data_IF_259430530660
#
_entry.id   IF_259430530660
#
_cell.length_a   1.000
_cell.length_b   1.000
_cell.length_c   1.000
_cell.angle_alpha   90.00
_cell.angle_beta   90.00
_cell.angle_gamma   90.00
#
_symmetry.space_group_name_H-M   'P 1'
#
loop_
_entity.id
_entity.type
_entity.pdbx_description
1 polymer ?
#
# COMPACT_ATOMS: atom_id res chain seq x y z
N UNK A 1 -38.13 53.88 25.20
CA UNK A 1 -38.92 54.79 24.48
C UNK A 1 -38.62 54.30 23.33
N UNK A 2 -40.15 53.38 22.79
CA UNK A 2 -40.81 52.33 22.90
C UNK A 2 -41.39 51.58 21.72
N UNK A 3 -41.51 50.38 21.68
CA UNK A 3 -42.48 50.18 20.88
C UNK A 3 -43.65 50.39 19.90
N UNK A 4 -44.77 49.61 19.70
CA UNK A 4 -44.78 48.24 19.66
C UNK A 4 -45.46 47.94 18.12
N UNK A 5 -45.92 45.94 18.24
CA UNK A 5 -47.27 45.37 17.65
C UNK A 5 -47.36 45.44 16.26
N UNK A 6 -47.96 43.96 15.81
CA UNK A 6 -47.93 42.70 16.14
C UNK A 6 -48.52 41.94 15.25
N UNK A 7 -48.90 41.00 15.19
CA UNK A 7 -49.60 39.23 14.82
C UNK A 7 -50.34 39.15 13.35
N UNK A 8 -50.38 37.52 13.01
CA UNK A 8 -50.79 36.99 13.28
C UNK A 8 -52.08 35.87 12.50
N UNK A 9 -51.56 34.91 11.96
CA UNK A 9 -52.76 33.71 11.60
C UNK A 9 -51.73 32.60 11.70
N UNK A 10 -52.39 31.41 12.40
CA UNK A 10 -53.33 30.37 12.61
C UNK A 10 -53.77 29.48 10.81
N UNK A 11 -52.98 28.09 11.17
CA UNK A 11 -54.06 26.81 11.73
C UNK A 11 -53.03 25.69 11.83
N UNK A 12 -54.56 24.47 11.86
CA UNK A 12 -54.77 24.39 13.30
C UNK A 12 -54.58 22.68 13.45
N UNK A 13 -54.53 22.03 14.99
CA UNK A 13 -54.53 20.54 14.78
C UNK A 13 -55.48 19.85 15.14
N UNK A 14 -55.97 18.80 15.13
CA UNK A 14 -56.72 17.01 15.61
C UNK A 14 -58.09 17.73 15.71
N UNK A 15 -59.08 16.09 15.58
CA UNK A 15 -59.98 16.28 16.59
C UNK A 15 -59.91 14.64 17.08
N UNK A 16 -60.05 14.46 18.24
CA UNK A 16 -60.13 13.31 19.01
C UNK A 16 -61.74 13.43 20.24
N UNK A 17 -62.05 12.32 20.68
CA UNK A 17 -63.65 12.26 21.00
C UNK A 17 -64.82 11.84 20.59
N UNK A 18 -65.60 10.84 21.01
CA UNK A 18 -65.52 9.90 21.94
C UNK A 18 -66.63 9.24 22.18
N UNK A 19 -67.62 8.44 22.82
CA UNK A 19 -68.40 8.29 23.54
C UNK A 19 -69.41 7.23 22.69
N UNK A 20 -70.24 6.16 23.25
CA UNK A 20 -71.32 5.49 24.29
C UNK A 20 -71.75 4.74 23.20
N UNK A 21 -72.36 3.54 23.73
CA UNK A 21 -73.35 2.45 23.01
C UNK A 21 -74.79 2.94 23.32
N UNK A 22 -75.81 1.91 22.04
CA UNK A 22 -76.61 1.65 22.70
C UNK A 22 -76.71 0.13 21.78
N UNK A 23 -77.83 -0.61 22.69
CA UNK A 23 -78.30 -2.08 22.40
C UNK A 23 -78.75 -2.26 21.00
N UNK A 24 -79.00 -3.29 19.99
CA UNK A 24 -80.44 -4.00 19.59
C UNK A 24 -80.32 -5.14 18.87
N UNK A 25 -80.19 -6.14 19.53
CA UNK A 25 -80.57 -7.62 18.60
C UNK A 25 -82.44 -7.58 18.64
N UNK A 26 -83.28 -7.96 18.01
CA UNK A 26 -83.10 -9.33 18.10
C UNK A 26 -83.72 -10.40 16.27
N UNK A 27 -83.40 -11.60 16.82
CA UNK A 27 -84.18 -12.48 15.97
C UNK A 27 -84.16 -12.88 14.54
N UNK A 28 -84.36 -13.77 13.94
CA UNK A 28 -84.54 -15.46 14.30
C UNK A 28 -83.67 -16.25 13.17
N UNK A 29 -83.20 -17.12 13.59
CA UNK A 29 -83.44 -18.43 13.93
C UNK A 29 -83.28 -19.94 12.92
N UNK A 30 -82.98 -20.83 13.37
CA UNK A 30 -82.59 -21.86 12.66
C UNK A 30 -81.89 -22.74 11.45
N UNK A 31 -80.57 -23.47 12.02
CA UNK A 31 -80.99 -24.39 12.97
C UNK A 31 -79.33 -25.50 12.76
N UNK A 32 -78.47 -25.41 13.41
CA UNK A 32 -78.19 -27.06 14.40
C UNK A 32 -77.52 -27.97 13.47
N UNK A 33 -76.75 -28.76 13.78
CA UNK A 33 -75.22 -28.99 14.77
C UNK A 33 -74.34 -29.91 13.59
N UNK A 34 -73.10 -29.39 14.13
CA UNK A 34 -72.12 -30.73 13.41
C UNK A 34 -71.97 -32.11 14.09
N UNK A 35 -71.30 -33.26 13.41
CA UNK A 35 -70.84 -34.10 13.75
C UNK A 35 -69.84 -34.36 13.40
N UNK A 36 -69.11 -34.61 14.21
CA UNK A 36 -67.50 -35.67 14.20
C UNK A 36 -67.94 -37.17 14.64
N UNK A 37 -66.77 -38.09 14.50
CA UNK A 37 -65.91 -38.31 13.88
C UNK A 37 -65.73 -39.23 13.03
N UNK A 38 -64.42 -39.81 11.88
CA UNK A 38 -64.02 -40.53 11.67
C UNK A 38 -62.42 -40.51 11.62
N UNK A 39 -61.91 -42.10 11.67
CA UNK A 39 -61.01 -42.31 11.41
C UNK A 39 -60.52 -43.58 10.21
N UNK A 40 -59.67 -43.07 9.58
CA UNK A 40 -59.48 -43.75 8.13
C UNK A 40 -57.91 -43.36 7.80
N UNK A 41 -56.98 -44.84 7.63
CA UNK A 41 -55.78 -45.03 7.97
C UNK A 41 -54.66 -43.85 6.83
N UNK A 42 -53.60 -43.60 7.84
CA UNK A 42 -52.28 -43.36 7.18
C UNK A 42 -51.78 -43.83 6.01
N UNK A 43 -51.58 -43.78 4.83
CA UNK A 43 -50.59 -45.37 3.90
C UNK A 43 -49.20 -44.12 4.06
N UNK A 44 -48.39 -45.21 4.68
CA UNK A 44 -47.07 -45.13 4.35
C UNK A 44 -46.50 -45.07 3.24
N UNK A 45 -46.42 -44.12 1.67
CA UNK A 45 -45.70 -44.93 0.69
C UNK A 45 -45.12 -43.49 0.01
N UNK A 46 -44.96 -41.90 0.80
CA UNK A 46 -44.29 -41.18 0.58
C UNK A 46 -43.58 -40.48 1.07
N UNK A 47 -42.83 -41.22 1.77
CA UNK A 47 -41.62 -40.75 2.59
C UNK A 47 -40.00 -41.36 2.58
N UNK A 48 -39.55 -41.82 0.78
CA UNK A 48 -38.53 -42.68 0.37
C UNK A 48 -37.60 -42.00 -0.45
N UNK A 49 -37.90 -40.65 -1.04
CA UNK A 49 -37.40 -40.05 -1.54
C UNK A 49 -36.92 -38.72 -1.23
N UNK A 50 -35.67 -38.69 -0.09
CA UNK A 50 -35.21 -37.27 0.12
C UNK A 50 -34.03 -37.53 0.86
N UNK A 51 -33.31 -38.44 0.39
CA UNK A 51 -32.02 -39.58 0.28
C UNK A 51 -31.04 -39.58 -0.28
N UNK A 52 -31.03 -38.85 -1.55
CA UNK A 52 -29.50 -38.69 -2.00
C UNK A 52 -29.70 -37.40 -3.25
N UNK A 53 -28.95 -36.33 -2.75
CA UNK A 53 -28.39 -35.49 -3.47
C UNK A 53 -26.87 -35.19 -2.71
N UNK A 54 -25.80 -36.20 -2.99
CA UNK A 54 -24.98 -35.97 -3.76
C UNK A 54 -24.31 -35.13 -2.93
N UNK A 55 -23.16 -35.18 -2.67
CA UNK A 55 -22.07 -34.77 -2.15
C UNK A 55 -20.98 -34.40 -3.65
N UNK A 56 -21.68 -33.59 -4.55
CA UNK A 56 -21.01 -33.17 -5.87
C UNK A 56 -20.62 -31.37 -5.55
N UNK A 57 -21.21 -30.93 -4.47
CA UNK A 57 -20.66 -29.19 -4.35
C UNK A 57 -20.01 -28.90 -3.64
N UNK A 58 -18.35 -29.02 -4.54
CA UNK A 58 -17.16 -28.52 -4.62
C UNK A 58 -17.10 -27.85 -3.25
N UNK A 59 -15.93 -27.23 -2.68
CA UNK A 59 -16.15 -26.40 -1.58
C UNK A 59 -15.90 -24.77 -2.06
N UNK A 60 -15.43 -24.79 -3.28
CA UNK A 60 -16.04 -23.56 -3.25
C UNK A 60 -16.77 -23.00 -3.96
N UNK A 61 -18.06 -24.08 -4.02
CA UNK A 61 -19.42 -23.18 -4.21
C UNK A 61 -20.21 -23.55 -2.74
N UNK A 62 -20.45 -24.56 -1.89
CA UNK A 62 -20.56 -24.17 -0.45
C UNK A 62 -19.80 -23.01 0.22
N UNK A 63 -18.65 -22.55 -0.27
CA UNK A 63 -18.07 -21.28 0.40
C UNK A 63 -18.88 -20.12 -0.24
N UNK A 64 -19.44 -20.29 -1.42
CA UNK A 64 -19.80 -18.98 -2.47
C UNK A 64 -21.57 -18.91 -2.00
N UNK A 65 -22.14 -19.76 -1.31
CA UNK A 65 -23.68 -19.79 -0.97
C UNK A 65 -24.03 -20.11 0.56
N UNK A 66 -23.26 -19.52 0.97
CA UNK A 66 -23.37 -19.60 2.52
C UNK A 66 -23.72 -18.13 3.03
N UNK A 67 -24.94 -17.86 2.76
CA UNK A 67 -25.65 -16.18 2.97
C UNK A 67 -25.86 -16.43 4.49
N UNK A 68 -25.58 -16.14 5.02
CA UNK A 68 -25.51 -15.37 6.68
C UNK A 68 -24.97 -16.09 8.00
N UNK A 69 -24.39 -14.94 8.67
CA UNK A 69 -23.31 -15.36 9.80
C UNK A 69 -22.18 -15.05 10.21
N UNK A 70 -20.94 -15.63 10.94
CA UNK A 70 -19.70 -15.63 11.06
C UNK A 70 -18.79 -16.16 9.96
N UNK A 71 -19.69 -16.99 9.44
CA UNK A 71 -18.53 -17.76 8.34
C UNK A 71 -18.45 -16.74 7.13
N UNK A 72 -19.11 -15.46 6.61
CA UNK A 72 -19.14 -15.27 5.73
C UNK A 72 -18.11 -13.69 6.10
N UNK A 73 -17.97 -13.49 7.25
CA UNK A 73 -16.93 -12.78 7.66
C UNK A 73 -15.77 -13.20 8.00
N UNK A 74 -15.38 -14.80 8.27
CA UNK A 74 -14.24 -15.58 8.13
C UNK A 74 -13.78 -15.31 6.88
N UNK A 75 -15.03 -16.04 5.65
CA UNK A 75 -14.48 -16.26 4.45
C UNK A 75 -13.81 -14.56 4.03
N UNK A 76 -14.56 -13.73 3.96
CA UNK A 76 -14.10 -12.43 3.63
C UNK A 76 -12.63 -11.85 4.23
N UNK A 77 -12.83 -11.89 5.46
CA UNK A 77 -11.44 -11.79 6.05
C UNK A 77 -10.63 -12.90 5.44
N UNK A 78 -10.56 -14.16 5.33
CA UNK A 78 -9.60 -15.08 4.90
C UNK A 78 -9.52 -15.02 3.27
N UNK A 79 -10.27 -14.00 2.40
CA UNK A 79 -10.42 -13.75 0.75
C UNK A 79 -9.23 -12.40 1.06
N UNK A 80 -9.43 -11.70 1.88
CA UNK A 80 -8.69 -10.28 1.97
C UNK A 80 -7.41 -10.49 1.78
N UNK A 81 -7.36 -11.27 3.33
CA UNK A 81 -5.96 -11.85 3.51
C UNK A 81 -4.70 -12.56 2.27
N UNK A 82 -5.40 -13.36 1.52
CA UNK A 82 -5.39 -14.24 1.04
C UNK A 82 -4.63 -13.13 -0.58
N UNK A 83 -5.69 -12.58 -1.22
CA UNK A 83 -5.46 -11.43 -1.92
C UNK A 83 -4.07 -10.43 -1.56
N UNK A 84 -4.29 -10.08 -0.32
CA UNK A 84 -2.57 -9.07 -0.03
C UNK A 84 -1.58 -10.29 0.18
N UNK A 85 -1.64 -11.29 0.33
CA UNK A 85 -0.45 -12.22 0.24
C UNK A 85 -0.38 -12.78 -0.78
N UNK A 86 -0.93 -12.95 -2.32
CA UNK A 86 -0.76 -13.14 -3.37
C UNK A 86 -0.74 -11.93 -3.70
N UNK A 87 -0.99 -10.63 -3.55
CA UNK A 87 -0.03 -9.22 -4.40
C UNK A 87 1.34 -9.54 -3.57
N UNK A 88 1.74 -9.51 -2.03
CA UNK A 88 2.76 -9.46 -1.82
C UNK A 88 3.68 -10.29 -2.10
N UNK A 89 3.53 -11.23 -2.34
CA UNK A 89 4.47 -12.76 -3.23
C UNK A 89 4.29 -12.70 -4.76
N UNK A 90 3.21 -12.08 -5.01
CA UNK A 90 3.97 -11.46 -6.83
C UNK A 90 4.82 -10.41 -6.91
N UNK A 91 4.94 -9.60 -5.96
CA UNK A 91 5.50 -8.56 -5.85
C UNK A 91 7.15 -8.96 -5.62
N UNK A 92 7.42 -9.41 -4.20
CA UNK A 92 8.12 -10.24 -3.58
C UNK A 92 9.08 -10.94 -4.67
N UNK A 93 8.47 -12.13 -5.69
CA UNK A 93 8.97 -12.89 -6.73
C UNK A 93 9.26 -11.87 -7.68
N UNK A 94 8.72 -10.78 -7.91
CA UNK A 94 9.28 -9.72 -9.41
C UNK A 94 10.30 -9.14 -8.75
N UNK A 95 10.73 -8.36 -7.63
CA UNK A 95 11.05 -7.72 -6.86
C UNK A 95 12.59 -8.29 -6.45
N UNK A 96 12.90 -9.42 -6.46
CA UNK A 96 13.72 -10.17 -5.36
C UNK A 96 13.63 -9.60 -3.98
N UNK A 97 13.23 -8.55 -3.35
CA UNK A 97 13.91 -8.16 -2.18
C UNK A 97 12.28 -7.64 -1.53
N UNK A 98 12.64 -7.34 -0.18
CA UNK A 98 11.27 -6.34 0.73
C UNK A 98 11.81 -5.29 1.45
N UNK A 99 11.49 -4.29 1.58
CA UNK A 99 9.94 -4.04 0.89
C UNK A 99 10.39 -3.62 -0.36
N UNK A 100 9.45 -3.91 -1.25
CA UNK A 100 9.26 -3.37 -2.99
C UNK A 100 9.21 -2.06 -3.12
N UNK A 101 8.74 -1.28 -2.44
CA UNK A 101 8.18 -0.39 -2.54
C UNK A 101 9.02 1.10 -1.50
N UNK A 102 9.05 1.99 -1.89
CA UNK A 102 9.98 2.76 -0.93
C UNK A 102 9.19 4.51 -0.83
N UNK A 103 9.00 4.85 0.04
CA UNK A 103 8.72 6.55 -0.23
C UNK A 103 9.63 7.19 -0.08
N UNK A 104 9.86 8.47 -1.12
CA UNK A 104 11.36 9.28 -1.07
C UNK A 104 10.92 10.12 0.07
N UNK A 105 11.68 10.60 1.12
CA UNK A 105 11.34 11.47 2.00
C UNK A 105 12.39 12.84 1.76
N UNK A 106 13.04 12.83 0.89
CA UNK A 106 14.13 13.99 0.92
C UNK A 106 13.95 14.40 -0.71
N UNK A 107 14.33 15.51 -1.07
CA UNK A 107 14.68 16.47 -2.35
C UNK A 107 16.21 15.58 -2.89
N UNK A 108 16.90 15.14 -2.41
CA UNK A 108 18.36 14.69 -2.59
C UNK A 108 18.48 14.93 -4.09
N UNK A 109 17.00 13.89 -4.65
CA UNK A 109 17.26 13.43 -5.91
C UNK A 109 16.35 14.31 -6.91
N UNK A 110 16.25 15.48 -7.00
CA UNK A 110 15.22 16.26 -7.91
C UNK A 110 16.61 16.97 -8.88
N UNK A 111 16.17 17.00 -9.95
CA UNK A 111 14.15 16.76 -10.45
C UNK A 111 13.55 15.11 -10.30
N UNK A 112 15.08 14.29 -10.87
CA UNK A 112 14.55 13.07 -11.33
C UNK A 112 13.85 12.60 -10.39
N UNK A 113 13.75 12.18 -9.23
CA UNK A 113 12.64 11.79 -8.12
C UNK A 113 12.47 12.85 -6.88
N UNK A 114 11.39 12.87 -7.02
CA UNK A 114 10.85 14.54 -5.94
C UNK A 114 10.44 13.60 -5.01
N UNK A 115 10.55 14.49 -3.93
CA UNK A 115 9.95 14.32 -2.53
C UNK A 115 8.77 14.22 -2.77
N UNK A 116 8.27 12.97 -1.82
CA UNK A 116 6.79 12.20 -2.07
C UNK A 116 6.27 11.38 -3.19
N UNK A 117 7.80 11.12 -4.28
CA UNK A 117 7.28 10.25 -5.08
C UNK A 117 7.42 8.50 -4.07
N UNK A 118 6.78 7.42 -4.74
CA UNK A 118 6.98 6.19 -4.28
C UNK A 118 7.65 5.82 -5.50
N UNK A 119 9.02 5.08 -5.42
CA UNK A 119 10.15 4.48 -5.94
C UNK A 119 9.68 2.77 -5.66
N UNK A 120 9.47 1.96 -6.90
CA UNK A 120 10.08 0.62 -6.99
C UNK A 120 10.96 0.07 -6.89
N UNK A 121 11.75 -0.69 -5.93
CA UNK A 121 13.31 -1.51 -5.99
C UNK A 121 12.93 -2.71 -5.93
N UNK A 122 13.88 -2.91 -6.70
CA UNK A 122 14.07 -4.56 -7.20
C UNK A 122 15.75 -4.71 -6.48
N UNK A 123 15.88 -5.78 -6.01
CA UNK A 123 17.08 -6.51 -5.73
C UNK A 123 18.34 -6.05 -6.70
N UNK A 124 19.64 -5.99 -6.40
CA UNK A 124 20.62 -5.48 -7.29
C UNK A 124 20.96 -6.63 -8.54
N UNK A 125 20.53 -8.15 -8.17
CA UNK A 125 21.31 -9.03 -9.11
C UNK A 125 19.73 -9.38 -10.47
N UNK A 126 18.55 -8.64 -9.91
CA UNK A 126 17.59 -8.47 -10.74
C UNK A 126 17.97 -7.40 -11.99
N UNK A 127 17.54 -7.80 -13.00
CA UNK A 127 17.56 -7.21 -14.31
C UNK A 127 18.79 -6.17 -13.98
N UNK A 128 20.01 -7.15 -14.01
CA UNK A 128 21.16 -6.61 -14.55
C UNK A 128 21.60 -6.67 -15.59
N UNK A 129 22.26 -5.43 -15.80
CA UNK A 129 22.38 -4.95 -17.04
C UNK A 129 23.82 -5.82 -17.50
N UNK A 130 24.19 -5.92 -18.75
CA UNK A 130 25.57 -6.74 -19.16
C UNK A 130 26.86 -5.41 -18.83
N UNK A 131 26.42 -4.35 -18.55
CA UNK A 131 27.27 -3.17 -18.31
C UNK A 131 27.82 -2.87 -17.17
N UNK A 132 26.60 -3.29 -15.77
CA UNK A 132 26.93 -3.43 -14.41
C UNK A 132 28.09 -3.79 -13.81
N UNK A 133 28.88 -3.28 -12.88
CA UNK A 133 29.36 -3.57 -12.31
C UNK A 133 30.19 -5.17 -12.16
N UNK A 134 30.62 -5.87 -12.07
CA UNK A 134 30.78 -7.76 -12.08
C UNK A 134 30.26 -7.72 -10.66
N UNK A 135 29.35 -8.40 -10.75
CA UNK A 135 29.22 -9.26 -9.18
C UNK A 135 28.16 -8.27 -8.76
N UNK A 136 27.80 -7.11 -8.68
CA UNK A 136 26.83 -6.44 -8.44
C UNK A 136 25.48 -5.92 -8.82
N UNK A 137 25.30 -6.43 -10.28
CA UNK A 137 24.32 -5.97 -10.76
C UNK A 137 23.83 -4.36 -11.10
N UNK A 138 24.54 -3.12 -10.98
CA UNK A 138 24.52 -1.96 -10.53
C UNK A 138 25.47 -1.40 -11.80
N UNK A 139 24.75 -0.87 -12.39
CA UNK A 139 25.44 0.43 -13.40
C UNK A 139 25.72 1.74 -13.18
N UNK A 140 26.66 2.56 -13.44
CA UNK A 140 27.35 3.50 -12.59
C UNK A 140 26.90 4.19 -13.54
N UNK A 141 27.07 5.56 -13.49
CA UNK A 141 26.63 6.92 -14.16
C UNK A 141 27.93 7.06 -14.78
N UNK A 142 29.28 6.79 -14.54
CA UNK A 142 30.87 6.58 -15.53
C UNK A 142 30.46 5.61 -16.65
N UNK A 143 29.76 4.55 -16.29
CA UNK A 143 29.58 3.04 -17.51
C UNK A 143 28.08 3.34 -17.97
N UNK A 144 27.19 3.97 -17.25
CA UNK A 144 26.28 4.00 -18.12
C UNK A 144 26.05 5.74 -19.39
N UNK A 145 27.08 6.17 -18.86
CA UNK A 145 26.95 7.34 -20.18
C UNK A 145 27.96 6.80 -21.35
N UNK A 146 28.94 5.62 -21.24
CA UNK A 146 29.27 5.19 -22.09
C UNK A 146 28.21 3.79 -23.20
N UNK A 147 27.58 3.46 -22.17
CA UNK A 147 26.73 2.47 -22.87
C UNK A 147 24.72 2.89 -22.93
N UNK A 148 24.62 4.17 -22.48
CA UNK A 148 23.31 5.01 -22.79
C UNK A 148 22.17 4.34 -22.05
N UNK A 149 22.72 3.63 -21.15
CA UNK A 149 22.05 2.90 -19.82
C UNK A 149 21.54 4.42 -18.69
N UNK A 150 19.98 4.38 -19.13
CA UNK A 150 19.74 5.56 -18.35
C UNK A 150 18.52 5.39 -16.99
N UNK A 151 18.39 5.61 -16.23
CA UNK A 151 17.33 5.57 -14.97
C UNK A 151 17.26 7.29 -14.69
N UNK A 152 16.13 6.72 -14.28
CA UNK A 152 15.20 8.49 -14.21
C UNK A 152 15.65 9.41 -14.98
N UNK A 153 16.11 9.47 -16.51
CA UNK A 153 16.29 10.46 -17.05
C UNK A 153 18.25 11.28 -17.30
N UNK A 154 18.86 10.11 -16.57
CA UNK A 154 20.28 10.24 -16.40
C UNK A 154 20.90 9.08 -16.64
N UNK A 155 22.16 9.29 -17.03
CA UNK A 155 22.98 7.75 -17.13
C UNK A 155 22.76 7.23 -15.66
N UNK A 156 23.60 5.97 -15.66
CA UNK A 156 23.65 4.73 -14.61
C UNK A 156 22.46 4.84 -13.13
N UNK A 157 22.18 3.96 -13.09
CA UNK A 157 21.19 3.13 -11.63
C UNK A 157 21.31 4.30 -10.91
N UNK A 158 19.97 4.45 -9.74
CA UNK A 158 19.90 4.93 -8.96
C UNK A 158 19.97 3.61 -7.63
N UNK A 159 20.87 4.00 -6.70
CA UNK A 159 20.79 2.92 -5.41
C UNK A 159 20.31 2.88 -4.17
N UNK A 160 19.62 2.42 -3.39
CA UNK A 160 19.31 2.66 -2.02
C UNK A 160 20.03 1.77 -1.47
N UNK A 161 20.74 2.31 -0.19
CA UNK A 161 22.30 1.74 0.30
C UNK A 161 21.44 2.23 2.29
N UNK A 162 22.36 1.06 2.79
CA UNK A 162 22.60 1.62 4.06
C UNK A 162 23.84 2.10 4.60
N UNK A 163 24.00 3.66 4.85
CA UNK A 163 25.11 4.47 5.19
C UNK A 163 25.96 3.84 6.33
N UNK A 164 27.46 3.14 5.90
CA UNK A 164 28.20 2.55 6.99
C UNK A 164 27.62 1.04 6.99
N UNK A 165 26.71 0.37 6.41
CA UNK A 165 26.64 -1.31 6.86
C UNK A 165 25.52 -0.38 8.26
N UNK A 166 25.22 0.52 8.36
CA UNK A 166 25.10 0.77 10.33
C UNK A 166 23.26 0.27 9.85
N UNK A 167 22.47 -0.57 10.07
CA UNK A 167 21.28 -0.79 10.37
C UNK A 167 20.24 -0.08 10.90
N UNK A 168 21.00 0.96 12.27
CA UNK A 168 19.79 2.06 12.84
C UNK A 168 19.95 3.06 11.84
N UNK A 169 20.97 3.76 10.52
CA UNK A 169 20.69 4.41 10.15
C UNK A 169 19.99 4.21 9.34
N UNK A 170 19.31 5.41 8.72
CA UNK A 170 18.03 6.04 7.91
C UNK A 170 18.89 5.49 6.26
N UNK A 171 18.26 4.35 5.67
CA UNK A 171 18.43 3.86 3.92
C UNK A 171 18.36 5.71 3.33
N UNK A 172 19.53 5.82 2.17
CA UNK A 172 19.62 6.24 1.69
C UNK A 172 19.54 6.00 0.02
N UNK A 173 18.92 6.89 -0.63
CA UNK A 173 18.88 6.86 -2.37
C UNK A 173 19.46 7.27 -2.93
N UNK A 174 20.07 7.69 -2.98
CA UNK A 174 21.37 8.43 -4.33
C UNK A 174 21.77 7.08 -5.90
N UNK A 175 22.06 8.25 -6.75
CA UNK A 175 22.88 7.33 -7.81
C UNK A 175 24.57 7.30 -8.04
N UNK A 176 24.33 5.82 -8.13
CA UNK A 176 25.94 5.54 -8.58
C UNK A 176 26.81 6.14 -9.24
N UNK A 177 27.86 6.92 -9.24
CA UNK A 177 28.43 7.56 -9.95
C UNK A 177 29.90 6.77 -10.28
N UNK A 178 30.18 6.27 -9.92
CA UNK A 178 31.54 5.11 -10.58
C UNK A 178 32.12 4.19 -9.48
N UNK A 179 32.72 3.37 -9.44
CA UNK A 179 33.24 2.23 -8.94
C UNK A 179 35.06 2.52 -8.56
N UNK A 180 34.99 2.14 -6.88
CA UNK A 180 36.18 2.05 -7.16
C UNK A 180 36.84 1.34 -6.27
N UNK A 181 38.13 0.46 -6.50
CA UNK A 181 39.06 -0.55 -5.54
C UNK A 181 39.69 -0.15 -4.60
N UNK A 182 39.67 -0.66 -3.69
CA UNK A 182 40.66 -0.66 -2.64
C UNK A 182 41.57 0.05 -2.53
N UNK A 183 41.86 0.54 -1.90
CA UNK A 183 43.39 1.45 -1.81
C UNK A 183 43.51 2.68 -3.13
N UNK A 184 42.33 2.78 -3.94
CA UNK A 184 42.39 3.76 -5.07
C UNK A 184 42.20 5.47 -4.25
N UNK A 185 42.92 6.01 -4.69
CA UNK A 185 42.79 7.83 -4.59
C UNK A 185 42.05 8.01 -5.64
N UNK A 186 40.43 7.93 -5.23
CA UNK A 186 39.52 8.00 -6.26
C UNK A 186 38.84 9.66 -6.29
N UNK A 187 39.72 10.55 -5.64
CA UNK A 187 39.72 12.04 -5.50
C UNK A 187 40.59 12.41 -6.68
N UNK A 188 41.60 11.77 -6.52
CA UNK A 188 42.50 12.23 -8.23
C UNK A 188 42.39 11.55 -9.59
N UNK A 189 41.59 9.93 -9.20
CA UNK A 189 41.30 8.87 -10.80
C UNK A 189 40.00 9.60 -11.10
N UNK A 190 39.23 9.49 -10.42
CA UNK A 190 37.83 9.85 -11.26
C UNK A 190 36.77 10.72 -10.34
N UNK A 191 36.90 11.46 -9.13
CA UNK A 191 35.90 12.21 -8.95
C UNK A 191 35.73 13.50 -9.80
N UNK A 192 34.25 14.43 -9.96
CA UNK A 192 34.16 15.41 -10.36
C UNK A 192 34.98 16.67 -9.41
N UNK A 193 35.53 17.25 -9.86
CA UNK A 193 36.23 18.79 -8.80
C UNK A 193 34.76 19.39 -8.80
N UNK A 194 34.18 19.39 -9.22
CA UNK A 194 32.69 20.54 -8.97
C UNK A 194 31.96 20.04 -7.63
N UNK A 195 32.05 18.42 -7.67
CA UNK A 195 31.21 17.28 -6.26
C UNK A 195 32.61 17.24 -5.34
N UNK A 196 33.48 18.09 -5.22
CA UNK A 196 34.91 17.58 -4.16
C UNK A 196 34.10 18.96 -3.28
N UNK A 197 33.70 20.42 -3.15
CA UNK A 197 34.11 21.39 -2.45
C UNK A 197 35.35 21.74 -2.06
N UNK A 198 36.49 21.16 -3.22
CA UNK A 198 37.86 21.74 -2.31
C UNK A 198 38.29 20.68 -1.51
N UNK A 199 37.79 19.63 -1.33
CA UNK A 199 38.69 18.57 -0.36
C UNK A 199 39.42 18.13 -1.18
N UNK A 200 40.47 17.43 -0.44
CA UNK A 200 41.32 16.71 -1.06
C UNK A 200 41.68 15.69 -0.54
N UNK A 201 41.99 14.11 -0.76
CA UNK A 201 41.84 12.81 -0.58
C UNK A 201 42.37 13.15 1.15
N UNK A 202 43.11 13.54 1.43
CA UNK A 202 43.90 14.12 2.76
C UNK A 202 42.32 14.40 3.84
N UNK A 203 41.49 15.52 3.07
CA UNK A 203 40.60 15.65 4.20
C UNK A 203 39.39 14.50 4.26
N UNK A 204 39.46 13.38 3.43
CA UNK A 204 38.61 12.44 3.20
C UNK A 204 38.66 11.26 3.91
N UNK A 205 37.69 10.56 4.72
CA UNK A 205 38.42 9.57 5.82
C UNK A 205 38.31 8.32 4.69
N UNK A 206 37.19 8.49 3.37
CA UNK A 206 37.32 7.18 2.78
C UNK A 206 38.11 7.11 1.25
N UNK A 207 39.34 8.13 1.58
CA UNK A 207 40.15 8.42 0.46
C UNK A 207 41.72 7.94 1.25
N UNK A 208 42.18 7.15 0.81
CA UNK A 208 42.62 6.62 -0.02
C UNK A 208 40.89 5.10 -0.64
N UNK A 209 40.21 4.96 -1.22
CA UNK A 209 39.70 4.10 -0.87
C UNK A 209 39.47 2.90 0.10
N UNK A 210 38.83 2.51 1.33
CA UNK A 210 38.89 1.82 2.24
C UNK A 210 38.71 0.01 1.80
N UNK A 211 37.94 0.03 0.62
CA UNK A 211 37.48 -1.39 0.37
C UNK A 211 36.90 -0.69 -1.13
N UNK A 212 36.32 -1.80 -1.90
CA UNK A 212 36.33 -1.79 -3.27
C UNK A 212 34.50 -1.55 -3.07
N UNK A 213 33.84 -0.59 -4.06
CA UNK A 213 32.37 0.06 -3.84
C UNK A 213 32.27 1.06 -4.72
N UNK A 214 30.86 1.81 -4.69
CA UNK A 214 30.42 2.47 -5.19
C UNK A 214 30.78 4.47 -4.68
N UNK A 215 31.31 4.92 -5.11
CA UNK A 215 30.87 6.14 -4.44
C UNK A 215 29.64 6.95 -5.12
N UNK A 216 28.52 7.42 -4.33
CA UNK A 216 27.64 7.76 -4.24
C UNK A 216 27.27 9.44 -4.42
N UNK A 217 26.27 10.13 -5.11
CA UNK A 217 25.84 11.31 -4.86
C UNK A 217 24.07 11.45 -5.48
N UNK A 218 23.27 12.26 -4.70
CA UNK A 218 22.39 12.91 -4.78
C UNK A 218 22.04 13.85 -6.09
N UNK A 219 21.14 13.27 -6.91
CA UNK A 219 20.89 14.03 -8.83
C UNK A 219 21.34 15.73 -8.21
N UNK A 220 20.72 16.29 -6.99
CA UNK A 220 20.57 17.77 -6.50
C UNK A 220 21.33 17.82 -6.04
N UNK A 221 22.36 17.01 -4.62
CA UNK A 221 23.39 17.29 -3.93
C UNK A 221 24.47 18.13 -4.56
N UNK A 222 25.38 18.98 -4.36
CA UNK A 222 26.20 19.54 -4.38
C UNK A 222 27.95 18.55 -4.64
N UNK A 223 27.78 18.18 -4.03
CA UNK A 223 28.48 16.68 -3.34
C UNK A 223 28.78 15.39 -2.77
N UNK A 224 29.92 15.01 -3.29
CA UNK A 224 29.35 13.13 -2.94
C UNK A 224 28.87 13.07 -1.52
N UNK A 225 28.89 11.80 -1.31
CA UNK A 225 28.10 11.11 -0.17
C UNK A 225 29.46 10.85 0.45
N UNK A 226 30.60 10.63 0.28
CA UNK A 226 31.35 10.32 0.88
C UNK A 226 32.30 11.41 1.78
N UNK A 227 31.96 12.79 1.11
CA UNK A 227 32.53 13.87 1.76
C UNK A 227 31.97 14.64 3.48
N UNK A 228 32.97 14.87 4.25
CA UNK A 228 32.17 14.84 5.59
C UNK A 228 30.84 16.39 5.61
N UNK A 229 30.26 16.30 6.38
CA UNK A 229 28.67 16.70 6.47
C UNK A 229 28.17 17.02 4.74
N UNK A 230 28.30 15.76 3.92
CA UNK A 230 27.67 16.11 2.62
C UNK A 230 26.79 14.77 2.58
N UNK A 231 25.91 15.27 1.88
CA UNK A 231 24.60 14.12 1.20
C UNK A 231 24.54 12.55 2.59
N UNK A 232 25.20 11.68 1.90
CA UNK A 232 24.54 10.37 3.24
C UNK A 232 25.76 10.58 4.49
N UNK A 233 26.62 11.46 4.13
CA UNK A 233 28.07 11.25 5.01
C UNK A 233 28.53 9.73 5.67
N UNK A 234 28.75 8.91 4.94
CA UNK A 234 29.32 7.67 4.66
C UNK A 234 30.72 7.40 3.55
N UNK A 235 31.47 6.03 4.19
CA UNK A 235 32.02 5.79 3.39
C UNK A 235 32.02 4.91 1.62
N UNK A 236 32.80 4.82 1.14
CA UNK A 236 32.66 3.89 0.24
C UNK A 236 31.29 2.81 0.29
N UNK A 237 30.59 2.46 -0.74
CA UNK A 237 29.28 2.27 -0.75
C UNK A 237 29.73 0.89 -1.07
N UNK A 238 30.00 -0.74 0.11
CA UNK A 238 29.60 -1.63 -0.53
C UNK A 238 28.43 -2.41 -1.52
N UNK A 239 28.95 -3.38 -2.16
CA UNK A 239 27.79 -3.63 -2.48
C UNK A 239 26.80 -4.85 -1.53
N UNK A 240 27.26 -5.05 -0.63
CA UNK A 240 26.66 -5.96 0.68
C UNK A 240 26.03 -4.84 1.42
N UNK A 241 26.07 -3.37 0.71
CA UNK A 241 25.10 -2.31 1.49
C UNK A 241 23.52 -1.52 0.49
N UNK A 242 23.73 -2.16 -0.56
CA UNK A 242 22.88 -2.14 -1.37
C UNK A 242 22.02 -2.81 -0.93
N UNK A 243 20.20 -2.01 -0.72
CA UNK A 243 19.26 -2.95 -0.59
C UNK A 243 18.49 -3.16 -1.92
N UNK A 244 18.74 -2.37 -3.11
CA UNK A 244 18.43 -2.74 -4.40
C UNK A 244 18.52 -1.42 -5.21
N UNK A 245 17.91 -1.40 -6.47
CA UNK A 245 17.96 -0.54 -7.58
C UNK A 245 16.65 0.20 -7.58
N UNK A 246 16.69 1.39 -7.56
CA UNK A 246 15.31 2.16 -8.04
C UNK A 246 14.98 1.95 -9.59
N UNK A 247 14.04 1.57 -9.43
CA UNK A 247 13.39 0.96 -11.08
C UNK A 247 12.70 1.75 -12.14
N UNK A 248 11.70 2.12 -11.49
CA UNK A 248 9.95 3.15 -11.43
C UNK A 248 10.12 3.90 -10.16
N UNK A 249 9.47 5.23 -10.51
CA UNK A 249 8.88 5.91 -9.68
C UNK A 249 7.48 6.58 -10.21
N UNK A 250 6.71 6.61 -9.09
CA UNK A 250 5.13 6.90 -9.33
C UNK A 250 5.05 8.13 -8.42
N UNK A 251 4.76 9.64 -9.11
CA UNK A 251 4.83 10.79 -8.74
C UNK A 251 3.66 10.80 -7.71
N UNK A 252 3.78 11.38 -6.61
CA UNK A 252 2.78 11.90 -5.34
C UNK A 252 1.97 11.11 -5.00
N UNK A 253 2.53 9.72 -5.00
CA UNK A 253 2.15 8.89 -4.43
C UNK A 253 2.64 8.18 -2.96
N UNK A 254 4.07 8.64 -2.85
CA UNK A 254 4.68 8.52 -1.18
C UNK A 254 3.61 8.95 0.21
N UNK A 255 2.74 10.16 -0.04
CA UNK A 255 2.41 10.40 0.94
C UNK A 255 1.09 9.29 1.48
N UNK A 256 0.87 8.71 0.40
CA UNK A 256 -0.66 7.34 0.73
C UNK A 256 0.53 6.72 1.63
N UNK A 257 1.81 6.27 1.42
CA UNK A 257 3.13 5.14 1.99
C UNK A 257 2.97 5.93 3.86
N UNK A 258 3.56 7.00 3.74
CA UNK A 258 3.95 7.83 5.22
C UNK A 258 2.37 8.27 5.61
N UNK A 259 1.27 8.78 4.76
CA UNK A 259 0.05 8.29 6.19
C UNK A 259 -0.76 7.00 6.59
N UNK A 260 -0.46 5.87 5.16
CA UNK A 260 -0.83 4.88 6.25
C UNK A 260 0.25 4.71 7.31
N UNK A 261 1.72 4.82 7.50
CA UNK A 261 2.68 4.31 8.34
C UNK A 261 2.40 4.59 9.58
N UNK A 262 2.27 6.29 9.26
CA UNK A 262 1.36 6.95 10.24
C UNK A 262 -0.03 6.88 11.42
N UNK A 263 -0.66 6.14 10.45
CA UNK A 263 -2.29 5.54 10.79
C UNK A 263 -1.73 4.64 11.75
N UNK A 264 -0.51 3.54 11.19
CA UNK A 264 0.18 2.47 11.81
C UNK A 264 0.45 2.68 13.39
N UNK A 265 1.31 3.78 13.22
CA UNK A 265 1.63 4.24 15.02
C UNK A 265 0.85 4.85 15.71
N UNK A 266 -0.04 5.49 15.31
CA UNK A 266 -1.29 5.98 15.82
C UNK A 266 -1.81 5.02 16.44
N UNK A 267 -2.75 3.64 15.81
CA UNK A 267 -3.38 2.97 15.90
C UNK A 267 -3.10 1.67 16.59
N UNK A 268 -1.85 1.61 16.94
CA UNK A 268 -0.95 0.35 17.64
C UNK A 268 -1.87 -0.89 17.61
N UNK A 269 -2.29 -1.16 16.28
CA UNK A 269 -3.04 -2.53 15.86
C UNK A 269 -2.29 -3.58 15.28
N UNK A 270 -1.39 -4.15 15.60
CA UNK A 270 -0.53 -4.85 14.94
C UNK A 270 -0.80 -6.04 13.48
N UNK A 271 -0.40 -6.47 12.73
CA UNK A 271 -0.24 -6.94 10.99
C UNK A 271 -2.13 -7.46 10.56
N UNK A 272 -3.02 -7.64 11.85
CA UNK A 272 -3.77 -8.37 11.07
C UNK A 272 -5.16 -7.31 10.94
N UNK A 273 -5.51 -6.04 11.26
CA UNK A 273 -6.59 -5.19 11.70
C UNK A 273 -6.77 -4.32 10.47
N UNK A 274 -5.23 -4.20 9.99
CA UNK A 274 -5.40 -2.62 9.03
C UNK A 274 -6.08 -3.15 7.49
N UNK A 275 -6.24 -4.51 7.02
CA UNK A 275 -6.66 -4.99 6.11
C UNK A 275 -8.22 -4.46 6.25
N UNK A 276 -9.16 -4.11 6.98
CA UNK A 276 -10.65 -4.13 6.73
C UNK A 276 -10.57 -2.67 7.00
N UNK A 277 -9.85 -1.50 6.87
CA UNK A 277 -9.92 -0.47 6.88
C UNK A 277 -10.15 0.44 4.84
N UNK A 278 -9.27 -0.36 4.68
CA UNK A 278 -8.54 0.23 3.40
C UNK A 278 -10.05 -0.63 2.15
N UNK A 279 -10.72 -1.05 2.78
CA UNK A 279 -12.30 -1.47 1.74
C UNK A 279 -12.97 -0.54 2.24
N UNK A 280 -13.36 0.41 3.31
CA UNK A 280 -14.17 1.28 3.35
C UNK A 280 -14.10 2.22 2.52
N UNK A 281 -12.87 3.26 2.29
CA UNK A 281 -12.16 4.22 1.85
C UNK A 281 -12.10 4.32 0.42
N UNK A 282 -11.83 3.37 -0.33
CA UNK A 282 -12.44 3.36 -1.67
C UNK A 282 -13.75 3.43 -2.60
N UNK A 283 -14.46 3.23 -1.39
CA UNK A 283 -16.26 3.20 -2.31
C UNK A 283 -16.38 4.72 -1.65
N UNK A 284 -15.58 5.27 -1.00
CA UNK A 284 -15.84 6.85 -1.03
C UNK A 284 -15.23 7.73 -1.89
N UNK A 285 -14.12 7.39 -2.39
CA UNK A 285 -13.43 8.15 -3.22
C UNK A 285 -14.32 7.70 -4.79
N UNK A 286 -14.71 6.81 -5.16
CA UNK A 286 -16.00 6.25 -6.50
C UNK A 286 -16.85 6.85 -6.18
N UNK A 287 -17.48 7.09 -4.90
CA UNK A 287 -19.22 8.13 -5.04
C UNK A 287 -18.79 9.91 -5.34
N UNK A 288 -17.29 10.06 -5.22
CA UNK A 288 -17.06 11.80 -4.95
C UNK A 288 -16.49 12.12 -6.29
N UNK A 289 -16.24 10.88 -7.36
CA UNK A 289 -15.57 11.17 -8.55
C UNK A 289 -16.51 11.04 -9.32
N UNK A 290 -18.23 10.60 -9.06
CA UNK A 290 -19.00 9.91 -10.19
C UNK A 290 -19.87 11.29 -9.96
N UNK A 291 -19.47 12.38 -9.41
CA UNK A 291 -20.94 13.91 -8.66
C UNK A 291 -20.42 14.80 -9.66
N UNK A 292 -19.65 14.47 -10.83
CA UNK A 292 -19.53 15.67 -11.93
C UNK A 292 -19.73 15.52 -13.19
N UNK A 293 -20.16 15.15 -13.85
CA UNK A 293 -20.67 15.57 -15.50
C UNK A 293 -21.57 16.31 -15.90
N UNK A 294 -21.56 17.78 -17.16
CA UNK A 294 -21.18 18.65 -17.14
C UNK A 294 -22.11 19.96 -16.48
#
# INVERSE_FOLDING_TARGET
MDGPDGERTRDRSAPRDGRRGSDWAPSDRHGDPGSAPDAGPRTAADARDRGRVAIEDGPVRWLREADGGPIAAVRDVATSVAIVAVVGLLLFAISGGWPPLVAVESGSMEPHISQSDLVFIVDEGRFADEDAIAGTGVVTLADGRETDHERFGLAGDVVVFVPNGDPTATSVIHRAHFWVEADENWVETKADPAAMNGATCADIASCPAPHDGFVTKGDANRAYDQLPRSGAETTVVKPEWVTGKAMLRVPHLGELRLAFDSIRALSGVGSAAVLVASGAFALVLFAAAGARKP
#
